data_IF_405879840790
#
_entry.id   IF_405879840790
#
_cell.length_a   1.000
_cell.length_b   1.000
_cell.length_c   1.000
_cell.angle_alpha   90.00
_cell.angle_beta   90.00
_cell.angle_gamma   90.00
#
_symmetry.space_group_name_H-M   'P 1'
#
loop_
_entity.id
_entity.type
_entity.pdbx_description
1 polymer ?
#
# COMPACT_ATOMS: atom_id res chain seq x y z
N UNK A 1 -9.55 -10.41 11.75
CA UNK A 1 -9.52 -11.65 11.37
C UNK A 1 -8.32 -11.94 10.75
N UNK A 2 -7.07 -12.66 11.59
CA UNK A 2 -5.90 -13.36 10.58
C UNK A 2 -6.75 -14.27 9.45
N UNK A 3 -5.89 -14.12 8.10
CA UNK A 3 -6.48 -14.90 7.29
C UNK A 3 -4.91 -16.11 6.99
N UNK A 4 -5.56 -17.27 6.88
CA UNK A 4 -4.65 -18.22 6.75
C UNK A 4 -3.88 -18.35 5.55
N UNK A 5 -2.52 -18.67 5.58
CA UNK A 5 -1.67 -18.50 4.47
C UNK A 5 -2.37 -18.97 2.80
N UNK A 6 -2.76 -20.13 2.66
CA UNK A 6 -4.15 -20.81 1.60
C UNK A 6 -4.60 -20.01 1.13
N UNK A 7 -5.57 -19.17 2.26
CA UNK A 7 -6.64 -18.18 1.95
C UNK A 7 -5.91 -17.06 0.92
N UNK A 8 -4.96 -16.48 1.12
CA UNK A 8 -4.32 -15.56 0.54
C UNK A 8 -4.43 -15.48 -1.11
N UNK A 9 -4.72 -14.00 -1.45
CA UNK A 9 -5.08 -13.72 -2.67
C UNK A 9 -4.06 -12.07 -3.21
N UNK A 10 -4.12 -12.09 -4.45
CA UNK A 10 -2.90 -11.03 -4.29
C UNK A 10 -3.13 -9.58 -4.34
N UNK A 11 -4.17 -9.83 -3.43
CA UNK A 11 -4.85 -8.48 -2.90
C UNK A 11 -4.10 -8.09 -1.51
N UNK A 12 -3.78 -9.16 -1.22
CA UNK A 12 -2.73 -9.28 0.41
C UNK A 12 -1.24 -9.37 0.54
N UNK A 13 -1.17 -8.16 0.95
CA UNK A 13 0.20 -7.21 1.56
C UNK A 13 1.66 -8.44 0.89
N UNK A 14 1.49 -9.40 1.94
CA UNK A 14 2.53 -10.25 1.81
C UNK A 14 2.62 -11.11 0.01
N UNK A 15 1.50 -11.76 -0.07
CA UNK A 15 1.34 -11.89 -1.42
C UNK A 15 1.62 -10.99 -2.68
N UNK A 16 0.95 -10.11 -2.46
CA UNK A 16 1.37 -9.31 -3.72
C UNK A 16 2.58 -9.19 -3.55
N UNK A 17 3.40 -8.49 -2.72
CA UNK A 17 5.03 -8.37 -2.59
C UNK A 17 5.67 -9.38 -2.92
N UNK A 18 5.37 -10.57 -2.73
CA UNK A 18 5.89 -12.21 -3.24
C UNK A 18 5.90 -12.04 -4.81
N UNK A 19 4.74 -11.93 -5.11
CA UNK A 19 4.62 -11.99 -6.30
C UNK A 19 4.71 -11.06 -7.78
N UNK A 20 5.04 -9.92 -7.19
CA UNK A 20 5.54 -8.51 -7.81
C UNK A 20 7.41 -8.64 -7.91
N UNK A 21 8.13 -9.47 -6.59
CA UNK A 21 9.40 -9.92 -6.67
C UNK A 21 9.69 -10.39 -8.16
N UNK A 22 8.79 -11.05 -8.93
CA UNK A 22 9.02 -11.56 -10.50
C UNK A 22 8.88 -10.19 -11.40
N UNK A 23 9.88 -9.65 -11.84
CA UNK A 23 10.47 -8.36 -12.54
C UNK A 23 9.35 -8.69 -13.92
N UNK A 24 9.19 -9.52 -14.25
CA UNK A 24 8.52 -9.65 -15.99
C UNK A 24 6.89 -9.63 -15.19
N UNK A 25 6.25 -10.29 -14.48
CA UNK A 25 5.14 -9.54 -14.16
C UNK A 25 4.90 -8.55 -13.73
N UNK A 26 5.95 -7.95 -12.69
CA UNK A 26 5.72 -6.56 -12.66
C UNK A 26 5.75 -5.67 -13.47
N UNK A 27 6.51 -5.74 -14.21
CA UNK A 27 6.34 -5.00 -15.77
C UNK A 27 5.33 -4.91 -16.68
N UNK A 28 4.97 -6.31 -16.92
CA UNK A 28 3.50 -6.08 -17.43
C UNK A 28 2.52 -5.60 -16.62
N UNK A 29 1.90 -5.60 -15.56
CA UNK A 29 1.18 -5.25 -14.21
C UNK A 29 1.62 -3.61 -14.48
N UNK A 30 2.49 -2.53 -14.18
CA UNK A 30 2.60 -1.88 -14.50
C UNK A 30 2.21 -0.89 -16.13
N UNK A 31 2.59 -1.74 -16.77
CA UNK A 31 2.20 -1.04 -18.36
C UNK A 31 0.99 -1.46 -18.77
N UNK A 32 0.21 -2.30 -18.04
CA UNK A 32 -0.88 -2.01 -18.19
C UNK A 32 -1.62 -1.29 -17.48
N UNK A 33 -1.49 -1.05 -16.22
CA UNK A 33 -2.31 0.20 -15.34
C UNK A 33 -1.99 1.74 -15.90
N UNK A 34 -0.52 1.83 -16.62
CA UNK A 34 -0.19 3.07 -16.82
C UNK A 34 -0.55 3.09 -18.22
N UNK A 35 -0.98 2.41 -18.61
CA UNK A 35 -1.41 2.31 -20.66
C UNK A 35 0.28 3.21 -21.35
N UNK A 36 1.30 2.78 -20.93
CA UNK A 36 2.39 3.44 -21.22
C UNK A 36 3.54 2.13 -21.08
N UNK A 37 4.77 2.40 -21.51
CA UNK A 37 5.84 1.48 -21.91
C UNK A 37 6.94 1.84 -20.86
N UNK A 38 6.98 1.01 -19.93
CA UNK A 38 8.24 1.56 -18.93
C UNK A 38 9.76 1.26 -18.99
N UNK A 39 9.87 0.68 -19.99
CA UNK A 39 11.04 0.10 -20.87
C UNK A 39 11.38 -1.30 -19.74
N UNK A 40 13.16 -1.10 -19.28
CA UNK A 40 13.74 -2.56 -18.49
C UNK A 40 13.16 -1.93 -16.87
N UNK A 41 12.46 -2.56 -16.26
CA UNK A 41 13.36 -2.75 -15.12
C UNK A 41 14.90 -2.84 -14.24
N UNK A 42 15.45 -1.49 -13.91
CA UNK A 42 16.96 -1.66 -13.62
C UNK A 42 16.79 -1.86 -12.25
N UNK A 43 15.77 -1.66 -11.03
CA UNK A 43 15.68 -1.92 -9.70
C UNK A 43 14.76 -2.19 -9.25
N UNK A 44 14.18 -3.01 -8.31
CA UNK A 44 12.96 -3.60 -7.82
C UNK A 44 13.18 -3.93 -6.55
N UNK A 45 12.45 -3.09 -5.63
CA UNK A 45 12.81 -3.69 -4.35
C UNK A 45 10.96 -4.11 -3.51
N UNK A 46 10.94 -4.82 -2.40
CA UNK A 46 9.63 -5.08 -2.01
C UNK A 46 9.67 -4.78 -0.48
N UNK A 47 8.63 -4.02 -0.02
CA UNK A 47 8.89 -3.72 1.39
C UNK A 47 9.94 -2.92 1.72
N UNK A 48 10.32 -1.99 1.36
CA UNK A 48 10.97 -0.87 1.27
C UNK A 48 11.30 -0.18 2.13
N UNK A 49 11.84 -0.09 3.73
CA UNK A 49 11.65 0.79 4.33
C UNK A 49 12.71 1.98 4.43
N UNK A 50 12.06 3.45 3.82
CA UNK A 50 12.56 4.29 4.48
C UNK A 50 12.63 4.44 5.78
N UNK A 51 14.03 5.11 6.27
CA UNK A 51 13.73 5.08 8.28
C UNK A 51 14.14 6.97 7.58
N UNK A 52 13.40 7.72 8.17
CA UNK A 52 13.80 9.38 8.11
C UNK A 52 14.18 9.61 9.34
N UNK A 53 14.72 10.74 9.74
CA UNK A 53 15.27 10.46 11.37
C UNK A 53 14.67 10.23 12.08
N UNK A 54 15.91 9.66 13.74
CA UNK A 54 14.97 9.06 14.49
C UNK A 54 13.11 8.86 14.90
N UNK A 55 12.57 10.65 14.74
CA UNK A 55 11.76 10.37 15.68
C UNK A 55 10.43 10.72 14.03
N UNK A 56 10.96 10.63 12.88
CA UNK A 56 10.14 11.31 11.66
C UNK A 56 9.71 9.54 11.27
N UNK A 57 8.20 9.62 10.63
CA UNK A 57 7.17 8.90 10.18
C UNK A 57 8.18 7.99 9.27
N UNK A 58 8.65 6.45 10.00
CA UNK A 58 9.02 5.74 8.01
C UNK A 58 8.17 5.33 7.57
N UNK A 59 7.79 5.31 6.10
CA UNK A 59 7.64 4.91 4.92
C UNK A 59 7.91 3.72 4.88
N UNK A 60 6.94 2.13 4.43
CA UNK A 60 7.11 1.16 4.03
C UNK A 60 6.50 1.16 2.84
N UNK A 61 7.05 0.76 1.65
CA UNK A 61 6.89 0.69 0.21
C UNK A 61 6.81 -0.52 0.04
N UNK A 62 4.99 -0.97 -0.46
CA UNK A 62 5.09 -2.66 -1.15
C UNK A 62 5.61 -2.97 -1.74
N UNK A 63 5.98 -1.91 -3.26
CA UNK A 63 7.06 -2.48 -4.26
C UNK A 63 7.75 -1.43 -5.20
N UNK A 64 8.47 -1.05 -4.44
CA UNK A 64 9.68 -0.10 -4.98
C UNK A 64 9.71 -0.43 -6.70
N UNK A 65 10.16 0.36 -7.53
CA UNK A 65 10.62 0.22 -8.78
C UNK A 65 11.16 1.44 -9.66
N UNK A 66 12.14 1.13 -10.05
CA UNK A 66 13.20 1.72 -11.32
C UNK A 66 13.10 1.78 -12.53
N UNK A 67 12.88 2.39 -13.44
CA UNK A 67 13.23 1.85 -14.55
C UNK A 67 14.18 2.42 -15.42
N UNK A 68 14.77 1.59 -16.26
CA UNK A 68 16.37 2.07 -17.31
C UNK A 68 16.36 3.99 -17.69
N UNK A 69 15.20 4.45 -17.63
CA UNK A 69 15.10 6.09 -17.60
C UNK A 69 15.25 6.96 -16.27
N UNK A 70 15.14 6.16 -15.26
CA UNK A 70 15.53 6.46 -13.99
C UNK A 70 14.04 6.78 -13.02
N UNK A 71 12.73 6.64 -13.97
CA UNK A 71 11.70 6.89 -13.82
C UNK A 71 10.97 5.70 -11.89
N UNK A 72 10.93 6.47 -11.14
CA UNK A 72 10.57 5.66 -9.99
C UNK A 72 8.90 5.56 -9.70
N UNK A 73 8.51 3.91 -9.61
CA UNK A 73 7.07 3.79 -9.04
C UNK A 73 6.93 3.33 -8.27
N UNK A 74 6.07 3.59 -7.04
CA UNK A 74 5.77 3.11 -5.71
C UNK A 74 4.30 2.37 -6.34
N UNK A 75 4.34 1.21 -5.84
CA UNK A 75 2.86 0.87 -5.87
C UNK A 75 2.57 -0.21 -4.61
N UNK A 76 1.51 0.58 -4.43
CA UNK A 76 0.44 -0.10 -3.15
C UNK A 76 -0.66 -0.74 -3.56
N UNK A 77 -0.69 -1.93 -2.20
CA UNK A 77 -2.18 -2.33 -2.33
C UNK A 77 -3.46 -1.78 -1.69
N UNK A 78 -4.67 -1.50 -1.22
CA UNK A 78 -5.18 -1.03 -0.39
C UNK A 78 -6.80 -1.68 -0.47
N UNK A 79 -6.60 -2.84 0.65
CA UNK A 79 -8.33 -3.27 1.01
C UNK A 79 -9.23 -2.71 1.49
N UNK A 80 -8.85 -1.71 2.64
CA UNK A 80 -9.73 -0.73 3.19
C UNK A 80 -9.66 0.86 3.01
N UNK A 81 -10.67 1.02 3.09
CA UNK A 81 -10.77 2.82 3.11
C UNK A 81 -10.35 3.55 4.48
N UNK A 82 -9.06 4.02 4.55
CA UNK A 82 -8.54 4.84 5.58
C UNK A 82 -8.79 6.36 5.73
N UNK A 83 -9.43 6.70 4.13
CA UNK A 83 -10.12 8.29 4.07
C UNK A 83 -8.41 9.30 4.31
N UNK A 84 -7.75 8.68 4.11
CA UNK A 84 -6.22 9.18 4.22
C UNK A 84 -5.02 9.33 2.68
N UNK A 85 -6.01 8.57 1.63
CA UNK A 85 -5.48 7.99 0.46
C UNK A 85 -4.47 9.40 -0.09
N UNK A 86 -5.36 10.84 -0.30
CA UNK A 86 -4.16 11.69 -0.77
C UNK A 86 -2.82 12.21 -0.28
N UNK A 87 -3.05 12.38 1.13
CA UNK A 87 -2.14 12.81 2.39
C UNK A 87 -1.25 11.40 2.22
N UNK A 88 -1.39 10.23 2.22
CA UNK A 88 -0.66 9.29 2.24
C UNK A 88 0.19 9.14 0.82
N UNK A 89 -0.64 9.52 -0.27
CA UNK A 89 0.16 9.81 -1.83
C UNK A 89 1.23 11.07 -1.62
N UNK A 90 0.89 11.97 -1.11
CA UNK A 90 1.99 12.97 -0.98
C UNK A 90 3.13 13.03 0.05
N UNK A 91 2.59 12.61 0.74
CA UNK A 91 4.13 11.82 2.17
C UNK A 91 4.57 10.81 1.44
N UNK A 92 4.06 10.01 0.36
CA UNK A 92 5.08 8.79 0.16
C UNK A 92 6.02 9.45 -1.41
N UNK A 93 5.21 10.63 -2.06
CA UNK A 93 6.30 11.09 -2.89
C UNK A 93 7.78 11.85 -2.41
N UNK A 94 7.42 12.55 -0.87
CA UNK A 94 8.26 13.22 -0.46
C UNK A 94 9.51 12.28 0.11
N UNK A 95 9.14 11.40 0.59
CA UNK A 95 9.60 10.23 1.18
C UNK A 95 10.64 9.95 -0.38
N UNK A 96 10.08 9.35 -1.30
CA UNK A 96 11.24 9.11 -2.33
C UNK A 96 12.06 10.13 -2.41
N UNK A 97 11.68 11.15 -2.53
CA UNK A 97 12.32 12.26 -3.05
C UNK A 97 13.43 12.38 -2.62
N UNK A 98 13.44 12.47 -0.93
CA UNK A 98 14.18 12.46 -0.10
C UNK A 98 15.37 11.48 -0.20
N UNK A 99 15.14 9.98 -0.40
CA UNK A 99 15.92 9.30 -0.64
C UNK A 99 16.93 8.95 -1.91
N UNK A 100 16.24 9.54 -2.83
CA UNK A 100 17.36 10.18 -4.35
C UNK A 100 17.99 10.87 -4.16
N UNK A 101 17.72 12.38 -3.34
CA UNK A 101 18.34 13.40 -3.13
C UNK A 101 19.66 13.80 -2.08
N UNK A 102 20.14 13.47 -2.41
CA UNK A 102 21.71 13.97 -1.23
C UNK A 102 21.71 14.87 -0.92
N UNK A 103 22.39 15.52 -0.08
CA UNK A 103 22.69 16.81 0.09
C UNK A 103 23.62 17.44 -0.93
N UNK A 104 23.65 18.53 -1.32
CA UNK A 104 24.41 19.58 -2.52
C UNK A 104 23.95 18.68 -3.91
N UNK A 105 23.29 17.89 -3.46
CA UNK A 105 22.39 18.12 -5.70
C UNK A 105 21.84 18.77 -5.83
N UNK A 106 20.94 19.50 -7.68
CA UNK A 106 20.51 20.08 -8.09
C UNK A 106 19.27 19.27 -8.18
N UNK A 107 17.92 20.01 -7.36
CA UNK A 107 16.69 19.66 -8.24
C UNK A 107 16.21 18.97 -9.56
N UNK A 108 16.91 19.66 -10.60
CA UNK A 108 17.00 19.30 -11.65
C UNK A 108 17.28 18.00 -11.92
N UNK A 109 18.22 17.03 -10.90
CA UNK A 109 18.45 15.49 -11.30
C UNK A 109 17.23 14.74 -10.31
N UNK A 110 15.97 15.26 -9.71
CA UNK A 110 15.13 14.52 -9.35
C UNK A 110 14.37 14.18 -10.81
N UNK A 111 14.31 12.49 -10.12
CA UNK A 111 13.55 11.62 -11.08
C UNK A 111 12.23 11.87 -10.82
N UNK A 112 11.48 11.59 -12.03
CA UNK A 112 9.62 11.55 -12.01
C UNK A 112 9.75 10.52 -11.75
N UNK A 113 8.65 10.26 -10.99
CA UNK A 113 7.63 9.66 -9.89
C UNK A 113 6.49 9.40 -9.91
N UNK A 114 5.71 8.47 -9.63
CA UNK A 114 4.60 8.05 -9.94
C UNK A 114 4.27 6.95 -8.92
N UNK A 115 3.11 7.97 -8.00
CA UNK A 115 2.80 6.70 -6.70
C UNK A 115 1.01 6.41 -7.25
N UNK A 116 1.29 4.74 -6.74
CA UNK A 116 0.08 4.08 -8.05
C UNK A 116 -0.24 3.30 -6.73
N UNK A 117 -1.88 3.55 -6.05
CA UNK A 117 -2.54 2.61 -4.92
C UNK A 117 -3.63 2.08 -6.06
N UNK A 118 -3.95 0.78 -5.72
CA UNK A 118 -4.46 -0.19 -6.39
C UNK A 118 -5.49 -0.51 -5.10
N UNK A 119 -7.04 0.29 -5.42
CA UNK A 119 -7.55 -0.20 -4.32
C UNK A 119 -8.79 -1.23 -4.51
N UNK A 120 -9.36 -1.96 -3.85
CA UNK A 120 -10.50 -2.68 -3.88
C UNK A 120 -11.80 -2.02 -3.79
N UNK A 121 -11.75 -0.94 -3.84
CA UNK A 121 -13.36 0.12 -3.47
C UNK A 121 -12.39 1.38 -4.37
N UNK A 122 -14.06 2.22 -4.38
CA UNK A 122 -13.66 3.45 -5.23
C UNK A 122 -13.02 4.17 -4.25
N UNK A 123 -12.02 4.73 -4.07
CA UNK A 123 -11.76 5.40 -3.14
C UNK A 123 -11.64 7.34 -3.68
N UNK A 124 -12.00 7.67 -4.86
CA UNK A 124 -12.48 9.07 -5.24
C UNK A 124 -13.72 8.64 -5.39
N UNK A 125 -14.50 7.88 -5.75
CA UNK A 125 -15.76 7.59 -5.11
C UNK A 125 -16.65 8.42 -6.55
N UNK A 126 -16.04 8.47 -8.11
CA UNK A 126 -16.53 8.83 -8.99
C UNK A 126 -16.52 7.50 -9.62
N UNK A 127 -16.72 6.64 -9.49
CA UNK A 127 -17.10 5.40 -10.48
C UNK A 127 -16.49 5.02 -11.55
N UNK A 128 -14.84 5.56 -11.61
CA UNK A 128 -14.11 5.59 -12.91
C UNK A 128 -12.74 4.10 -12.28
N UNK A 129 -12.45 2.92 -13.30
CA UNK A 129 -11.32 2.40 -13.10
C UNK A 129 -9.95 2.86 -12.85
N UNK A 130 -9.53 3.91 -13.72
CA UNK A 130 -8.30 4.68 -12.80
C UNK A 130 -8.74 5.98 -13.06
N UNK A 131 -7.37 7.10 -12.12
CA UNK A 131 -8.01 8.32 -11.66
C UNK A 131 -6.19 8.41 -11.92
N UNK A 132 -6.04 9.44 -12.29
CA UNK A 132 -4.65 10.10 -13.03
C UNK A 132 -4.92 11.66 -12.12
N UNK A 133 -3.49 11.65 -11.65
CA UNK A 133 -3.57 13.07 -11.12
C UNK A 133 -1.96 13.77 -11.56
N UNK A 134 -1.78 14.96 -11.67
CA UNK A 134 -0.70 15.89 -11.75
C UNK A 134 -1.00 17.19 -11.46
N UNK A 135 -0.10 18.32 -11.35
CA UNK A 135 -0.38 19.25 -11.19
C UNK A 135 -0.10 20.34 -12.27
N UNK A 136 -1.02 21.27 -12.04
CA UNK A 136 -2.39 21.89 -13.29
C UNK A 136 -2.13 23.07 -12.58
N UNK A 137 -2.15 24.24 -13.50
CA UNK A 137 -2.26 25.62 -13.19
C UNK A 137 -3.83 25.51 -12.97
N UNK A 138 -4.34 26.55 -11.74
CA UNK A 138 -6.10 26.49 -11.79
C UNK A 138 -6.31 27.15 -12.23
N UNK A 139 -5.94 28.73 -12.96
CA UNK A 139 -6.32 29.83 -13.70
C UNK A 139 -6.44 29.17 -15.25
N UNK A 140 -5.39 28.70 -15.59
CA UNK A 140 -5.42 28.06 -17.18
C UNK A 140 -5.19 26.43 -17.01
N UNK A 141 -6.16 25.69 -16.94
CA UNK A 141 -6.24 23.79 -16.97
C UNK A 141 -5.92 23.13 -18.11
N UNK A 142 -5.13 24.09 -19.34
CA UNK A 142 -4.52 23.54 -20.28
C UNK A 142 -2.78 23.30 -19.63
N UNK A 143 -2.64 24.31 -18.86
CA UNK A 143 -0.69 24.42 -18.27
C UNK A 143 -0.46 23.32 -17.26
N UNK A 144 -0.03 22.59 -17.64
CA UNK A 144 0.81 21.52 -16.64
C UNK A 144 2.01 22.28 -16.33
N UNK A 145 2.69 21.59 -14.98
CA UNK A 145 3.02 22.04 -13.75
C UNK A 145 4.96 21.50 -14.46
N UNK A 146 4.56 20.41 -14.90
CA UNK A 146 5.95 19.02 -15.25
C UNK A 146 6.78 19.08 -14.04
N UNK A 147 6.09 18.96 -13.18
CA UNK A 147 7.33 18.74 -12.01
C UNK A 147 7.71 17.45 -11.75
N UNK A 148 7.56 16.26 -12.66
CA UNK A 148 7.41 14.73 -13.12
C UNK A 148 6.93 14.52 -11.78
N UNK A 149 5.65 14.54 -11.21
CA UNK A 149 5.24 13.98 -9.87
C UNK A 149 3.60 13.61 -10.54
N UNK A 150 3.43 12.30 -10.45
CA UNK A 150 2.47 11.59 -10.74
C UNK A 150 1.84 10.85 -9.80
N UNK A 151 -0.01 11.14 -9.59
CA UNK A 151 -0.68 9.81 -8.82
C UNK A 151 -1.50 9.10 -9.85
N UNK A 152 -1.43 7.79 -9.16
CA UNK A 152 -2.64 6.97 -9.73
C UNK A 152 -3.45 6.70 -8.88
N UNK A 153 -4.57 6.41 -9.01
CA UNK A 153 -5.72 5.73 -8.14
C UNK A 153 -6.48 4.49 -8.94
N UNK A 154 -5.90 3.23 -9.00
CA UNK A 154 -7.07 2.25 -9.41
C UNK A 154 -8.09 1.79 -8.83
N UNK A 155 -9.63 1.65 -9.19
CA UNK A 155 -10.20 1.25 -8.43
C UNK A 155 -10.45 -0.34 -9.25
N UNK A 156 -9.92 -0.87 -8.98
CA UNK A 156 -10.60 -2.42 -8.91
C UNK A 156 -11.89 -2.78 -9.02
N UNK A 157 -12.93 -2.12 -7.91
CA UNK A 157 -14.44 -2.85 -8.59
C UNK A 157 -15.12 -1.77 -9.11
N UNK A 158 -14.66 -1.00 -10.20
CA UNK A 158 -14.84 -1.12 -11.48
C UNK A 158 -14.35 -1.65 -12.96
N UNK A 159 -14.35 -2.90 -12.75
CA UNK A 159 -13.96 -3.67 -13.44
C UNK A 159 -14.61 -3.56 -15.32
N UNK A 160 -16.01 -3.68 -14.64
CA UNK A 160 -16.75 -4.12 -15.43
C UNK A 160 -17.14 -2.73 -16.46
N UNK A 161 -16.22 -1.59 -16.21
CA UNK A 161 -16.26 0.03 -16.57
C UNK A 161 -14.94 0.31 -17.91
N UNK A 162 -14.39 -1.00 -17.99
CA UNK A 162 -13.11 -1.03 -18.87
C UNK A 162 -13.55 -1.57 -20.36
N UNK A 163 -12.74 -1.00 -21.17
CA UNK A 163 -12.68 -1.22 -22.89
C UNK A 163 -11.62 -3.01 -22.87
N UNK A 164 -10.97 -1.93 -22.13
CA UNK A 164 -9.40 -2.78 -22.32
C UNK A 164 -9.53 -4.36 -21.64
N UNK A 165 -10.26 -5.27 -22.42
CA UNK A 165 -10.18 -6.60 -22.05
C UNK A 165 -9.16 -7.17 -20.83
N UNK A 166 -7.74 -6.74 -20.82
CA UNK A 166 -6.78 -7.55 -20.60
C UNK A 166 -6.48 -6.49 -18.80
N UNK A 167 -6.70 -5.37 -19.13
CA UNK A 167 -7.19 -4.37 -17.99
C UNK A 167 -8.07 -4.76 -17.06
N UNK A 168 -9.40 -4.88 -17.40
CA UNK A 168 -10.69 -5.34 -16.90
C UNK A 168 -9.89 -6.60 -16.61
N UNK A 169 -9.82 -7.98 -16.94
CA UNK A 169 -9.18 -8.83 -16.48
C UNK A 169 -8.17 -8.93 -15.11
N UNK A 170 -7.61 -8.13 -15.15
CA UNK A 170 -6.80 -8.04 -13.98
C UNK A 170 -7.57 -7.06 -12.91
N UNK A 171 -8.53 -6.45 -13.34
CA UNK A 171 -9.28 -5.26 -11.87
C UNK A 171 -9.90 -6.50 -11.50
N UNK A 172 -10.48 -7.18 -12.05
CA UNK A 172 -11.61 -8.41 -12.07
C UNK A 172 -10.76 -9.60 -10.87
N UNK A 173 -10.18 -9.67 -11.72
CA UNK A 173 -8.71 -10.88 -10.40
C UNK A 173 -8.28 -10.21 -8.95
N UNK A 174 -7.95 -9.12 -9.23
CA UNK A 174 -7.64 -8.38 -7.79
C UNK A 174 -9.23 -7.85 -7.05
N UNK A 175 -9.82 -7.70 -7.40
CA UNK A 175 -11.17 -7.62 -6.83
C UNK A 175 -11.46 -9.19 -6.17
N UNK A 176 -11.68 -10.05 -7.00
CA UNK A 176 -12.43 -10.98 -6.69
C UNK A 176 -11.47 -12.33 -7.05
N UNK A 177 -9.98 -12.37 -7.30
CA UNK A 177 -9.59 -13.71 -7.43
C UNK A 177 -9.59 -14.46 -8.40
N UNK A 178 -10.74 -13.92 -9.30
CA UNK A 178 -10.96 -14.93 -10.45
C UNK A 178 -9.81 -14.54 -11.84
N UNK A 179 -9.33 -15.55 -11.77
CA UNK A 179 -8.27 -15.52 -13.50
C UNK A 179 -9.37 -15.41 -14.55
N UNK A 180 -9.01 -14.46 -15.57
CA UNK A 180 -9.83 -14.67 -16.81
C UNK A 180 -9.33 -14.24 -18.19
N UNK A 181 -7.74 -13.89 -18.47
CA UNK A 181 -6.49 -13.55 -18.94
C UNK A 181 -5.17 -14.19 -18.76
N UNK A 182 -4.62 -14.69 -20.25
CA UNK A 182 -3.44 -14.86 -19.74
C UNK A 182 -2.21 -14.51 -18.80
N UNK A 183 -2.26 -13.33 -18.81
CA UNK A 183 -1.49 -12.50 -17.50
C UNK A 183 -2.48 -12.71 -16.10
N UNK A 184 -3.70 -13.07 -16.04
CA UNK A 184 -4.01 -13.31 -15.00
C UNK A 184 -3.61 -14.32 -14.10
N UNK A 185 -3.36 -15.33 -15.44
CA UNK A 185 -3.38 -16.85 -15.11
C UNK A 185 -1.79 -16.90 -14.94
N UNK A 186 -0.91 -16.43 -15.54
CA UNK A 186 0.67 -16.28 -14.83
C UNK A 186 0.56 -15.85 -12.78
N UNK A 187 -0.46 -14.81 -13.32
CA UNK A 187 -0.41 -14.49 -11.81
C UNK A 187 -0.54 -15.06 -11.00
N UNK A 188 -1.78 -16.29 -10.96
CA UNK A 188 -1.78 -17.33 -10.14
C UNK A 188 -1.10 -18.47 -9.69
N UNK A 189 -0.49 -18.76 -11.22
CA UNK A 189 0.47 -19.76 -11.26
C UNK A 189 1.85 -19.20 -10.37
N UNK A 190 2.00 -17.53 -10.25
CA UNK A 190 3.36 -17.62 -9.52
C UNK A 190 2.69 -17.59 -7.49
N UNK A 191 1.32 -17.21 -7.77
CA UNK A 191 0.42 -16.95 -6.53
C UNK A 191 0.94 -18.86 -5.60
N UNK A 192 0.46 -19.65 -6.53
CA UNK A 192 0.38 -21.25 -6.77
C UNK A 192 1.82 -21.78 -6.02
N UNK A 193 2.89 -21.27 -6.70
CA UNK A 193 4.28 -21.55 -6.76
C UNK A 193 4.71 -20.51 -4.99
N UNK A 194 4.85 -19.64 -4.96
CA UNK A 194 4.80 -18.96 -3.37
C UNK A 194 4.12 -19.62 -2.42
N UNK A 195 2.91 -20.44 -2.68
CA UNK A 195 2.32 -21.03 -1.76
C UNK A 195 2.83 -22.57 -1.37
N UNK A 196 3.24 -23.29 -2.42
CA UNK A 196 4.42 -24.28 -2.39
C UNK A 196 5.53 -24.20 -1.98
N UNK A 197 6.13 -22.90 -1.35
CA UNK A 197 7.34 -21.87 -1.07
C UNK A 197 6.79 -22.95 0.61
N UNK A 198 7.56 -23.28 1.39
CA UNK A 198 7.92 -23.70 2.81
C UNK A 198 8.37 -22.58 3.37
N UNK A 199 9.36 -21.86 2.99
CA UNK A 199 9.90 -20.51 3.01
C UNK A 199 9.23 -19.41 3.48
N UNK A 200 8.25 -19.52 2.26
CA UNK A 200 7.18 -18.39 2.26
C UNK A 200 6.86 -18.10 2.77
N UNK A 201 5.79 -19.80 3.76
CA UNK A 201 5.16 -19.94 4.61
C UNK A 201 5.53 -20.05 5.80
N UNK A 202 6.91 -19.91 5.97
CA UNK A 202 7.54 -19.57 7.53
C UNK A 202 7.59 -18.30 7.47
N UNK A 203 8.18 -17.05 6.40
CA UNK A 203 7.87 -15.95 6.38
C UNK A 203 6.36 -15.19 7.33
N UNK A 204 5.57 -16.00 6.37
CA UNK A 204 4.25 -15.24 7.04
C UNK A 204 3.76 -15.47 8.17
N UNK A 205 4.09 -16.76 8.69
CA UNK A 205 3.67 -17.14 9.82
C UNK A 205 4.59 -16.27 10.73
N UNK A 206 5.91 -15.73 11.08
CA UNK A 206 6.64 -14.84 11.37
C UNK A 206 6.13 -13.28 11.32
N UNK A 207 5.79 -13.26 10.03
CA UNK A 207 5.11 -11.66 9.70
C UNK A 207 3.59 -11.57 10.33
N UNK A 208 2.92 -12.62 10.64
CA UNK A 208 1.30 -12.80 11.41
C UNK A 208 1.69 -12.36 12.86
N UNK A 209 2.43 -13.53 13.27
CA UNK A 209 3.00 -13.00 14.63
C UNK A 209 2.89 -11.97 14.90
N UNK A 210 4.08 -10.95 14.17
CA UNK A 210 4.80 -9.63 15.26
C UNK A 210 3.31 -8.86 14.51
N UNK A 211 2.52 -9.34 13.70
CA UNK A 211 1.42 -8.22 13.28
C UNK A 211 0.90 -8.55 14.71
N UNK A 212 0.41 -9.35 15.01
CA UNK A 212 -0.77 -10.05 15.98
C UNK A 212 0.09 -9.09 17.11
N UNK A 213 0.98 -9.02 17.35
CA UNK A 213 1.94 -8.88 18.96
C UNK A 213 1.75 -7.34 18.93
N UNK A 214 2.23 -6.90 17.86
CA UNK A 214 1.78 -5.24 17.63
C UNK A 214 0.24 -4.69 17.21
N UNK A 215 -0.14 -5.26 17.05
CA UNK A 215 -1.86 -4.86 17.64
C UNK A 215 -2.28 -5.27 19.17
N UNK A 216 -1.93 -6.34 19.69
CA UNK A 216 -2.19 -6.96 21.00
C UNK A 216 -1.77 -5.51 22.07
N UNK A 217 -0.69 -4.91 21.31
CA UNK A 217 0.18 -3.67 22.09
C UNK A 217 -0.58 -2.26 21.88
N UNK A 218 -0.97 -2.67 20.75
CA UNK A 218 -1.73 -1.39 20.12
C UNK A 218 -3.07 -1.07 20.93
N UNK A 219 -4.16 -2.21 21.22
CA UNK A 219 -5.49 -2.15 21.74
C UNK A 219 -5.34 -2.41 23.11
N UNK A 220 -3.83 -2.73 23.86
CA UNK A 220 -3.75 -2.58 25.68
C UNK A 220 -3.31 -0.78 25.50
N UNK A 221 -2.50 -0.19 24.75
CA UNK A 221 -2.38 1.13 25.10
C UNK A 221 -3.34 2.01 24.72
N UNK A 222 -4.20 1.75 24.11
CA UNK A 222 -5.47 2.46 24.17
C UNK A 222 -6.55 2.11 24.92
N UNK A 223 -6.31 1.32 25.90
CA UNK A 223 -6.97 0.84 26.86
C UNK A 223 -6.51 1.68 27.86
N UNK A 224 -5.20 1.01 28.19
CA UNK A 224 -4.92 2.30 29.24
C UNK A 224 -5.29 4.04 29.02
N UNK A 225 -4.91 4.38 28.00
CA UNK A 225 -5.34 5.61 27.30
C UNK A 225 -6.95 5.49 28.12
N UNK A 226 -7.85 5.33 27.26
CA UNK A 226 -9.11 5.75 27.82
C UNK A 226 -9.58 5.45 29.56
N UNK A 227 -8.13 3.97 29.98
CA UNK A 227 -8.77 4.37 31.86
C UNK A 227 -7.88 5.82 32.57
N UNK A 228 -6.89 6.32 31.94
CA UNK A 228 -6.56 7.32 32.21
C UNK A 228 -7.62 8.74 31.72
N UNK A 229 -8.40 8.42 30.81
CA UNK A 229 -9.60 9.38 30.50
C UNK A 229 -10.29 9.24 31.96
N UNK A 230 -10.63 8.22 31.73
CA UNK A 230 -11.70 7.91 32.59
C UNK A 230 -11.96 8.35 34.03
N UNK A 231 -10.89 7.95 34.66
CA UNK A 231 -9.83 8.28 35.89
C UNK A 231 -9.98 9.76 36.29
N UNK A 232 -9.53 10.47 35.14
CA UNK A 232 -9.80 11.94 35.15
C UNK A 232 -11.34 12.71 35.22
N UNK A 233 -12.23 12.06 34.77
CA UNK A 233 -13.75 11.95 34.83
C UNK A 233 -14.30 11.92 35.90
N UNK A 234 -13.57 11.15 36.94
CA UNK A 234 -13.99 10.51 38.38
C UNK A 234 -15.01 9.09 38.17
N UNK A 235 -15.11 8.87 36.74
CA UNK A 235 -15.60 7.28 36.87
C UNK A 235 -14.93 6.27 37.74
N UNK A 236 -15.48 5.53 38.02
CA UNK A 236 -15.21 4.60 39.33
C UNK A 236 -14.30 3.60 38.71
N UNK A 237 -13.55 3.10 39.66
CA UNK A 237 -12.26 1.89 39.16
C UNK A 237 -13.33 0.75 38.39
N UNK A 238 -14.46 -0.05 39.16
CA UNK A 238 -15.38 -0.89 38.70
C UNK A 238 -15.69 -1.14 37.60
N UNK A 239 -16.34 0.36 36.86
CA UNK A 239 -16.60 0.56 35.78
C UNK A 239 -15.44 0.64 34.69
N UNK A 240 -14.35 1.54 35.27
CA UNK A 240 -13.28 1.33 34.57
C UNK A 240 -12.47 0.16 33.55
N UNK A 241 -12.82 -1.05 35.19
CA UNK A 241 -11.84 -2.22 34.55
C UNK A 241 -13.52 -3.21 33.72
N UNK A 242 -14.35 -2.72 34.06
CA UNK A 242 -15.51 -3.43 32.71
C UNK A 242 -15.47 -3.10 31.70
N UNK A 243 -15.17 -1.50 31.35
CA UNK A 243 -15.19 -1.23 30.47
C UNK A 243 -13.50 -1.04 28.96
N UNK A 244 -12.57 -1.28 30.13
CA UNK A 244 -11.21 -1.29 29.26
C UNK A 244 -10.94 -3.01 29.13
N UNK A 245 -11.22 -4.14 30.21
CA UNK A 245 -10.85 -4.92 30.29
C UNK A 245 -9.34 -5.28 31.08
N UNK A 246 -8.90 -3.84 31.84
CA UNK A 246 -7.63 -3.98 32.50
C UNK A 246 -8.24 -4.71 33.65
N UNK A 247 -6.31 -4.85 34.36
CA UNK A 247 -7.07 -5.29 35.49
C UNK A 247 -6.97 -3.88 36.76
N UNK A 248 -7.84 -4.42 37.65
CA UNK A 248 -8.22 -3.44 38.89
C UNK A 248 -6.60 -2.83 39.40
N UNK A 249 -5.97 -3.54 39.70
CA UNK A 249 -4.69 -3.33 40.16
C UNK A 249 -4.24 -2.21 38.99
N UNK A 250 -3.70 -2.35 37.95
CA UNK A 250 -3.75 -1.62 36.81
C UNK A 250 -4.47 -0.20 36.67
N UNK A 251 -5.63 -0.19 36.76
CA UNK A 251 -6.49 0.91 36.80
C UNK A 251 -6.41 1.91 38.33
N UNK A 252 -6.53 1.04 39.16
CA UNK A 252 -6.06 1.84 40.47
C UNK A 252 -4.28 2.74 40.45
N UNK A 253 -3.53 2.12 40.00
CA UNK A 253 -2.36 2.86 39.55
C UNK A 253 -2.05 3.64 38.70
N UNK A 254 -2.60 4.01 37.91
CA UNK A 254 -3.51 4.99 36.55
C UNK A 254 -3.26 6.35 37.52
#
# INVERSE_FOLDING_TARGET
MHKSFDDLTIADDFMFCKVMQNKELCKIFLEMILSDRIGKITYLSTQYNITTYEEAKSVRFDVLVQNQTGKIYDIEMQVSDEHNLPRRMRFYQAAIDISVLDKGNSYSKLNDSFIIFICLFDAPGKGKPVYSFENICLEDRQILLHDGAKKVIINAAAFNKIEDKNLSGLLKYIKTGKATTEFTGRLEDMIQTVKDNEQARNEYRIMSATMMDARDEGERRKALEVAKNFKRLGVSVDIIVKATGLAHKEVEKL
#
